data_IF_662445685386
#
_entry.id   IF_662445685386
#
_cell.length_a   1.000
_cell.length_b   1.000
_cell.length_c   1.000
_cell.angle_alpha   90.00
_cell.angle_beta   90.00
_cell.angle_gamma   90.00
#
_symmetry.space_group_name_H-M   'P 1'
#
loop_
_entity.id
_entity.type
_entity.pdbx_description
1 polymer ?
#
# COMPACT_ATOMS: atom_id res chain seq x y z
N UNK A 1 0.57 34.64 55.66
CA UNK A 1 -0.21 34.83 54.25
C UNK A 1 0.88 33.85 53.68
N UNK A 2 0.29 32.66 53.43
CA UNK A 2 1.34 31.39 52.22
C UNK A 2 0.88 31.78 51.19
N UNK A 3 1.21 32.07 49.78
CA UNK A 3 0.76 32.70 48.76
C UNK A 3 1.71 30.86 48.05
N UNK A 4 0.76 29.57 48.15
CA UNK A 4 1.35 28.58 47.27
C UNK A 4 1.42 29.04 45.88
N UNK A 5 2.27 29.08 44.98
CA UNK A 5 2.80 29.26 43.45
C UNK A 5 2.84 27.97 43.18
N UNK A 6 1.60 26.64 42.73
CA UNK A 6 1.80 25.80 41.86
C UNK A 6 0.73 26.21 40.62
N UNK A 7 2.18 25.96 39.85
CA UNK A 7 2.10 24.96 38.52
C UNK A 7 2.34 25.08 37.22
N UNK A 8 3.92 24.69 36.90
CA UNK A 8 4.19 24.15 35.81
C UNK A 8 3.19 24.11 34.78
N UNK A 9 3.18 25.23 33.78
CA UNK A 9 2.67 25.29 32.74
C UNK A 9 3.83 24.43 31.77
N UNK A 10 3.66 23.20 31.68
CA UNK A 10 3.83 22.41 30.70
C UNK A 10 2.99 22.15 29.55
N UNK A 11 3.11 21.88 28.44
CA UNK A 11 2.22 21.76 27.21
C UNK A 11 1.61 22.64 25.80
N UNK A 12 3.17 22.93 25.65
CA UNK A 12 3.33 23.65 23.94
C UNK A 12 3.73 22.41 22.97
N UNK A 13 4.08 21.66 23.14
CA UNK A 13 4.19 20.29 22.54
C UNK A 13 3.29 20.29 21.30
N UNK A 14 3.45 20.89 19.86
CA UNK A 14 2.48 20.28 19.49
C UNK A 14 2.68 18.62 18.54
N UNK A 15 2.13 18.47 18.41
CA UNK A 15 2.25 16.45 18.71
C UNK A 15 2.73 16.35 17.45
N UNK A 16 3.82 16.53 17.24
CA UNK A 16 4.94 16.49 15.70
C UNK A 16 4.77 14.96 15.25
N UNK A 17 4.85 14.07 16.63
CA UNK A 17 4.68 12.88 15.97
C UNK A 17 3.22 12.49 15.97
N UNK A 18 2.00 12.67 16.06
CA UNK A 18 0.84 11.97 15.98
C UNK A 18 1.02 12.14 13.66
N UNK A 19 1.25 13.09 12.94
CA UNK A 19 1.17 13.32 11.74
C UNK A 19 2.33 12.23 11.26
N UNK A 20 3.82 12.12 12.01
CA UNK A 20 4.65 11.43 11.68
C UNK A 20 3.96 9.61 11.69
N UNK A 21 3.45 9.76 12.56
CA UNK A 21 2.43 8.18 12.51
C UNK A 21 2.03 7.55 11.33
N UNK A 22 1.08 8.60 11.18
CA UNK A 22 0.13 8.42 10.18
C UNK A 22 1.01 8.24 9.21
N UNK A 23 1.88 8.89 8.93
CA UNK A 23 2.55 8.89 7.64
C UNK A 23 3.88 7.66 7.19
N UNK A 24 3.84 7.10 8.59
CA UNK A 24 4.32 5.48 8.50
C UNK A 24 3.51 4.69 8.70
N UNK A 25 2.34 4.94 9.29
CA UNK A 25 1.47 3.70 9.26
C UNK A 25 1.14 3.27 7.35
N UNK A 26 0.15 4.65 7.08
CA UNK A 26 0.11 4.40 5.42
C UNK A 26 1.15 4.02 4.90
N UNK A 27 2.25 4.45 4.63
CA UNK A 27 3.63 3.72 4.26
C UNK A 27 3.52 2.34 4.03
N UNK A 28 2.99 1.81 5.32
CA UNK A 28 3.73 0.49 5.84
C UNK A 28 2.42 -0.13 4.58
N UNK A 29 1.32 0.20 4.31
CA UNK A 29 0.16 -0.28 4.26
C UNK A 29 0.46 -0.37 2.42
N UNK A 30 1.06 0.74 2.10
CA UNK A 30 1.41 0.62 0.63
C UNK A 30 2.24 -0.39 0.46
N UNK A 31 3.34 -0.80 1.11
CA UNK A 31 4.26 -1.68 0.93
C UNK A 31 3.79 -2.86 1.18
N UNK A 32 2.87 -3.00 1.97
CA UNK A 32 2.07 -4.36 2.26
C UNK A 32 0.89 -4.94 1.08
N UNK A 33 0.40 -3.39 0.84
CA UNK A 33 -0.63 -3.85 -0.88
C UNK A 33 0.39 -4.27 -2.04
N UNK A 34 1.85 -3.79 -2.14
CA UNK A 34 2.68 -4.09 -3.23
C UNK A 34 3.17 -5.60 -2.92
N UNK A 35 3.40 -6.10 -1.59
CA UNK A 35 3.84 -7.12 -1.85
C UNK A 35 2.88 -8.45 -2.12
N UNK A 36 1.31 -7.98 -1.20
CA UNK A 36 0.34 -8.85 -1.76
C UNK A 36 -0.22 -9.11 -3.27
N UNK A 37 0.38 -8.11 -3.79
CA UNK A 37 -0.10 -7.56 -5.45
C UNK A 37 1.01 -8.54 -6.02
N UNK A 38 2.31 -8.71 -5.90
CA UNK A 38 3.53 -9.57 -6.16
C UNK A 38 3.07 -11.12 -5.97
N UNK A 39 2.86 -11.34 -4.50
CA UNK A 39 2.03 -12.50 -4.17
C UNK A 39 0.88 -12.97 -5.09
N UNK A 40 -0.22 -12.41 -5.55
CA UNK A 40 -0.95 -12.13 -6.37
C UNK A 40 -0.55 -13.15 -7.59
N UNK A 41 0.61 -11.90 -8.22
CA UNK A 41 0.72 -11.97 -9.65
C UNK A 41 2.04 -13.64 -9.33
N UNK A 42 2.03 -14.11 -8.71
CA UNK A 42 3.03 -15.51 -8.47
C UNK A 42 2.18 -16.64 -8.31
N UNK A 43 0.44 -16.22 -7.49
CA UNK A 43 -0.29 -16.81 -8.05
C UNK A 43 -0.87 -17.31 -9.21
N UNK A 44 -0.95 -16.17 -9.87
CA UNK A 44 -1.59 -15.77 -11.11
C UNK A 44 -0.57 -16.90 -12.45
N UNK A 45 0.63 -16.47 -12.22
CA UNK A 45 1.47 -17.31 -13.18
C UNK A 45 1.92 -18.88 -12.96
N UNK A 46 1.55 -19.39 -11.62
CA UNK A 46 1.19 -20.42 -11.64
C UNK A 46 -0.30 -21.04 -12.28
N UNK A 47 -0.77 -20.45 -12.33
CA UNK A 47 -2.33 -20.55 -12.80
C UNK A 47 -3.31 -20.70 -11.43
N UNK A 48 -3.38 -20.69 -10.07
CA UNK A 48 -3.67 -20.83 -9.43
C UNK A 48 -4.60 -19.33 -8.41
N UNK A 49 -4.19 -18.70 -9.00
CA UNK A 49 -4.79 -17.31 -8.69
C UNK A 49 -6.20 -17.62 -9.26
N UNK A 50 -7.30 -17.38 -7.68
CA UNK A 50 -9.03 -16.93 -8.08
C UNK A 50 -9.29 -14.94 -7.86
N UNK A 51 -10.05 -15.10 -8.77
CA UNK A 51 -10.30 -13.51 -8.77
C UNK A 51 -10.53 -13.22 -7.35
N UNK A 52 -11.41 -14.14 -6.65
CA UNK A 52 -12.14 -13.87 -5.46
C UNK A 52 -11.33 -13.49 -4.49
N UNK A 53 -10.36 -14.27 -4.40
CA UNK A 53 -9.12 -14.56 -3.69
C UNK A 53 -8.41 -13.12 -3.67
N UNK A 54 -7.98 -12.64 -4.69
CA UNK A 54 -7.53 -11.41 -5.11
C UNK A 54 -8.05 -10.15 -4.41
N UNK A 55 -9.68 -10.59 -4.74
CA UNK A 55 -10.94 -9.27 -4.37
C UNK A 55 -10.64 -9.12 -2.48
N UNK A 56 -10.98 -10.31 -1.66
CA UNK A 56 -10.66 -10.72 -1.00
C UNK A 56 -9.42 -9.84 0.20
N UNK A 57 -8.13 -10.10 -0.65
CA UNK A 57 -6.73 -9.75 -0.13
C UNK A 57 -7.05 -7.79 -0.33
N UNK A 58 -7.48 -7.42 -1.10
CA UNK A 58 -7.66 -5.83 -1.49
C UNK A 58 -8.58 -5.30 -0.43
N UNK A 59 -9.73 -5.98 -0.51
CA UNK A 59 -10.62 -5.71 0.70
C UNK A 59 -10.24 -5.49 2.05
N UNK A 60 -9.20 -6.36 2.55
CA UNK A 60 -8.43 -6.47 4.15
C UNK A 60 -7.49 -5.67 4.08
N UNK A 61 -6.77 -5.27 2.73
CA UNK A 61 -5.74 -4.14 2.68
C UNK A 61 -6.40 -2.74 3.17
N UNK A 62 -8.11 -2.83 2.58
CA UNK A 62 -8.61 -1.30 2.83
C UNK A 62 -8.91 -1.07 3.92
N UNK A 63 -9.45 -2.45 4.72
CA UNK A 63 -9.94 -2.35 5.71
C UNK A 63 -9.51 -1.57 6.83
N UNK A 64 -9.90 -0.35 7.60
CA UNK A 64 -9.58 0.49 8.24
C UNK A 64 -8.71 1.32 7.96
N UNK A 65 -8.57 1.65 6.56
CA UNK A 65 -8.08 2.66 5.92
C UNK A 65 -8.25 4.35 5.59
N UNK A 66 -7.66 5.25 5.76
CA UNK A 66 -8.89 6.82 5.67
C UNK A 66 -8.92 6.83 4.56
N UNK A 67 -10.01 7.07 3.90
CA UNK A 67 -10.68 7.29 2.86
C UNK A 67 -9.65 8.02 1.55
N UNK A 68 -8.86 9.00 2.19
CA UNK A 68 -7.64 9.96 1.30
C UNK A 68 -6.54 8.57 1.42
N UNK A 69 -6.12 7.68 1.76
CA UNK A 69 -5.14 6.82 1.37
C UNK A 69 -5.96 5.81 0.58
N UNK A 70 -6.71 5.12 1.02
CA UNK A 70 -7.78 4.04 -0.33
C UNK A 70 -6.88 4.12 -1.70
N UNK A 71 -6.88 5.05 -2.39
CA UNK A 71 -6.26 5.94 -3.78
C UNK A 71 -4.82 5.39 -4.19
N UNK A 72 -4.36 5.52 -3.17
CA UNK A 72 -2.68 4.66 -2.89
C UNK A 72 -2.51 3.32 -2.54
N UNK A 73 -3.29 2.77 -1.84
CA UNK A 73 -3.49 1.52 -1.32
C UNK A 73 -3.91 0.43 -3.16
N UNK A 74 -4.93 0.97 -3.02
CA UNK A 74 -5.45 0.30 -4.52
C UNK A 74 -4.41 0.33 -5.59
N UNK A 75 -3.65 1.85 -5.86
CA UNK A 75 -2.40 2.03 -6.90
C UNK A 75 -1.46 0.50 -6.64
N UNK A 76 -0.63 0.67 -5.13
CA UNK A 76 0.00 -0.11 -4.51
C UNK A 76 -0.15 -1.60 -5.25
N UNK A 77 -1.53 -2.03 -5.16
CA UNK A 77 -1.97 -3.27 -5.53
C UNK A 77 -1.98 -3.37 -6.63
N UNK A 78 -2.89 -2.44 -7.21
CA UNK A 78 -2.68 -2.71 -8.73
C UNK A 78 -1.87 -2.45 -9.39
N UNK A 79 -0.93 -1.54 -9.75
CA UNK A 79 0.15 -1.45 -10.43
C UNK A 79 1.09 -2.46 -10.87
N UNK A 80 1.36 -3.59 -9.88
CA UNK A 80 1.69 -4.62 -10.34
C UNK A 80 1.34 -5.49 -11.33
N UNK A 81 0.43 -5.69 -10.75
CA UNK A 81 -0.73 -6.64 -11.89
C UNK A 81 -0.86 -5.59 -13.24
N UNK A 82 -1.49 -4.63 -13.70
CA UNK A 82 -1.49 -3.79 -14.30
C UNK A 82 -0.27 -4.32 -15.24
N UNK A 83 1.06 -3.44 -14.76
CA UNK A 83 2.35 -4.00 -15.69
C UNK A 83 2.49 -5.85 -16.20
N UNK A 84 2.18 -6.27 -15.31
CA UNK A 84 2.27 -7.94 -16.04
C UNK A 84 1.73 -8.27 -16.98
N UNK A 85 0.18 -7.66 -16.76
CA UNK A 85 -1.34 -8.23 -17.50
C UNK A 85 -0.23 -7.08 -18.94
N UNK A 86 0.33 -6.30 -19.06
CA UNK A 86 0.89 -5.22 -20.06
C UNK A 86 2.39 -6.07 -20.61
N UNK A 87 2.72 -6.79 -20.18
CA UNK A 87 3.87 -7.72 -20.53
C UNK A 87 3.45 -8.88 -20.85
N UNK A 88 2.23 -9.26 -20.51
CA UNK A 88 2.33 -10.91 -21.29
C UNK A 88 1.16 -10.33 -22.67
N UNK A 89 0.61 -9.04 -22.96
CA UNK A 89 -0.40 -8.85 -23.54
C UNK A 89 0.92 -8.24 -25.08
N UNK A 90 2.34 -7.92 -24.37
CA UNK A 90 3.06 -7.71 -25.71
C UNK A 90 3.39 -8.88 -26.32
N UNK A 91 2.92 -9.02 -27.77
CA UNK A 91 3.87 -10.00 -28.56
C UNK A 91 5.63 -9.88 -28.46
N UNK A 92 5.50 -11.30 -27.56
CA UNK A 92 6.99 -11.26 -28.22
C UNK A 92 7.49 -11.67 -29.72
N UNK A 93 7.36 -10.80 -30.24
CA UNK A 93 7.77 -10.69 -31.89
C UNK A 93 9.10 -11.35 -32.39
N UNK A 94 9.17 -12.49 -32.57
CA UNK A 94 10.90 -12.95 -33.18
C UNK A 94 11.35 -12.24 -34.10
N UNK A 95 12.03 -11.44 -33.85
CA UNK A 95 13.08 -11.04 -34.53
C UNK A 95 13.49 -12.19 -35.15
N UNK A 96 12.68 -12.24 -36.51
CA UNK A 96 13.11 -13.35 -37.82
C UNK A 96 14.22 -12.76 -38.09
N UNK A 97 15.28 -13.12 -38.76
CA UNK A 97 16.29 -13.06 -39.76
C UNK A 97 16.77 -11.53 -39.74
N UNK A 98 18.43 -11.54 -38.92
CA UNK A 98 19.23 -10.80 -39.52
C UNK A 98 20.37 -11.88 -39.91
N UNK A 99 20.15 -12.02 -41.52
CA UNK A 99 21.56 -13.05 -41.90
C UNK A 99 22.84 -11.99 -41.81
#
# INVERSE_FOLDING_TARGET
MTNSDLSNGTEGGVDVLAPANALAEGTLRIVSAGESANSALREIDAGTAWPDDLADRLIALLDGIDAQRISEVIRGFMRPIAKRIEARSTPTVPVAGVE
#
